data_IF_666980420547
#
_entry.id   IF_666980420547
#
_cell.length_a   1.000
_cell.length_b   1.000
_cell.length_c   1.000
_cell.angle_alpha   90.00
_cell.angle_beta   90.00
_cell.angle_gamma   90.00
#
_symmetry.space_group_name_H-M   'P 1'
#
loop_
_entity.id
_entity.type
_entity.pdbx_description
1 polymer ?
#
# COMPACT_ATOMS: atom_id res chain seq x y z
N UNK A 1 -20.42 28.94 1.02
CA UNK A 1 -19.50 27.62 0.41
C UNK A 1 -19.82 26.90 1.29
N UNK A 2 -20.15 25.27 0.87
CA UNK A 2 -20.29 24.32 1.24
C UNK A 2 -18.77 23.70 1.51
N UNK A 3 -18.90 22.62 2.16
CA UNK A 3 -17.42 21.93 2.78
C UNK A 3 -17.14 21.19 1.81
N UNK A 4 -15.51 21.03 1.02
CA UNK A 4 -15.58 19.54 0.21
C UNK A 4 -14.52 18.99 0.60
N UNK A 5 -15.22 17.84 0.56
CA UNK A 5 -14.35 16.36 0.99
C UNK A 5 -13.68 16.19 -0.03
N UNK A 6 -12.31 15.45 0.73
CA UNK A 6 -11.25 14.47 -0.04
C UNK A 6 -11.03 12.96 0.68
N UNK A 7 -11.50 12.01 0.62
CA UNK A 7 -11.12 11.19 0.93
C UNK A 7 -9.87 10.56 0.96
N UNK A 8 -8.90 10.09 1.37
CA UNK A 8 -7.76 9.75 1.08
C UNK A 8 -7.69 8.14 1.72
N UNK A 9 -8.21 7.17 1.00
CA UNK A 9 -8.37 5.87 0.85
C UNK A 9 -7.17 4.92 0.26
N UNK A 10 -6.40 4.29 1.70
CA UNK A 10 -5.16 3.57 0.74
C UNK A 10 -4.88 2.36 2.47
N UNK A 11 -3.77 1.45 1.87
CA UNK A 11 -3.30 0.94 3.29
C UNK A 11 -2.09 1.12 3.76
N UNK A 12 -1.11 2.42 2.98
CA UNK A 12 -0.52 3.03 3.57
C UNK A 12 0.61 2.71 4.52
N UNK A 13 1.02 1.74 3.62
CA UNK A 13 2.63 1.21 4.19
C UNK A 13 3.64 1.22 3.34
N UNK A 14 3.51 1.58 2.15
CA UNK A 14 4.13 1.89 0.73
C UNK A 14 4.39 2.94 0.91
N UNK A 15 5.91 3.43 0.76
CA UNK A 15 6.54 5.11 0.25
C UNK A 15 5.47 5.73 -0.81
N UNK A 16 5.09 5.35 -1.54
CA UNK A 16 4.15 6.18 -2.59
C UNK A 16 2.72 6.46 -2.02
N UNK A 17 2.63 6.10 -1.27
CA UNK A 17 1.41 6.10 -0.45
C UNK A 17 1.48 7.40 0.37
N UNK A 18 2.63 7.79 0.77
CA UNK A 18 3.30 9.06 1.99
C UNK A 18 3.08 10.04 0.89
N UNK A 19 4.12 9.75 0.10
CA UNK A 19 4.23 10.14 -1.06
C UNK A 19 3.12 11.28 -2.05
N UNK A 20 1.77 10.47 -1.96
CA UNK A 20 0.73 10.53 -2.36
C UNK A 20 -0.27 11.79 -1.18
N UNK A 21 0.29 11.64 0.15
CA UNK A 21 -0.48 12.21 0.71
C UNK A 21 0.35 13.54 0.92
N UNK A 22 1.70 13.66 0.95
CA UNK A 22 2.45 14.71 0.87
C UNK A 22 1.64 15.69 -0.24
N UNK A 23 1.49 14.89 -1.72
CA UNK A 23 1.33 16.02 -2.64
C UNK A 23 -0.20 16.49 -2.83
N UNK A 24 -1.58 15.94 -2.07
CA UNK A 24 -2.52 16.05 -1.42
C UNK A 24 -2.57 17.18 -0.57
N UNK A 25 -1.30 17.24 0.22
CA UNK A 25 -1.63 18.31 1.50
C UNK A 25 -1.25 19.43 0.76
N UNK A 26 -0.15 19.56 -0.38
CA UNK A 26 0.29 20.43 -1.26
C UNK A 26 -1.07 21.40 -1.90
N UNK A 27 -1.67 20.14 -2.39
CA UNK A 27 -2.75 20.76 -3.46
C UNK A 27 -3.50 21.21 -2.68
N UNK A 28 -4.00 21.22 -1.34
CA UNK A 28 -5.08 21.33 -0.69
C UNK A 28 -4.75 22.49 0.22
N UNK A 29 -3.34 22.86 0.45
CA UNK A 29 -3.01 24.16 1.35
C UNK A 29 -3.22 25.16 1.27
N UNK A 30 -4.12 25.87 0.53
CA UNK A 30 -5.15 26.92 0.06
C UNK A 30 -6.49 27.38 -0.28
N UNK A 31 -6.90 26.11 0.18
CA UNK A 31 -8.24 25.82 0.27
C UNK A 31 -9.31 25.41 1.59
N UNK A 32 -9.87 26.78 1.54
CA UNK A 32 -10.02 26.46 3.54
C UNK A 32 -11.07 26.03 3.59
N UNK A 33 -11.93 25.58 2.50
CA UNK A 33 -13.09 25.06 2.59
C UNK A 33 -13.01 23.14 2.15
N UNK A 34 -11.89 23.08 2.03
CA UNK A 34 -11.66 21.50 1.93
C UNK A 34 -10.75 21.07 3.34
N UNK A 35 -11.72 19.82 3.49
CA UNK A 35 -11.38 18.56 4.36
C UNK A 35 -11.00 17.23 3.93
N UNK A 36 -9.38 17.37 4.32
CA UNK A 36 -8.77 15.47 3.96
C UNK A 36 -9.68 14.39 5.11
N UNK A 37 -10.21 13.65 4.87
CA UNK A 37 -10.75 12.61 5.56
C UNK A 37 -9.46 11.45 5.27
N UNK A 38 -8.92 10.98 5.95
CA UNK A 38 -7.49 10.02 6.25
C UNK A 38 -8.11 8.92 6.57
N UNK A 39 -8.25 7.74 5.30
CA UNK A 39 -9.04 6.05 6.17
C UNK A 39 -7.99 4.83 5.49
N UNK A 40 -7.71 4.57 6.36
CA UNK A 40 -6.56 3.55 6.13
C UNK A 40 -7.50 1.99 6.24
N UNK A 41 -6.55 1.07 5.40
CA UNK A 41 -7.50 0.10 5.16
C UNK A 41 -6.38 -1.13 6.17
N UNK A 42 -6.49 -2.04 6.73
CA UNK A 42 -5.90 -3.02 7.09
C UNK A 42 -5.70 -4.01 6.13
N UNK A 43 -4.01 -4.64 6.50
CA UNK A 43 -3.87 -5.41 5.12
C UNK A 43 -3.85 -6.73 6.37
N UNK A 44 -3.91 -7.80 6.03
CA UNK A 44 -4.04 -9.51 6.60
C UNK A 44 -2.71 -9.84 6.81
N UNK A 45 -2.18 -10.23 7.92
CA UNK A 45 -0.49 -10.13 8.10
C UNK A 45 -0.69 -11.66 9.47
N UNK A 46 1.07 -11.89 9.50
CA UNK A 46 0.43 -13.17 10.71
C UNK A 46 2.36 -13.14 11.40
N UNK A 47 2.23 -12.72 12.25
CA UNK A 47 3.37 -11.79 13.45
C UNK A 47 4.27 -13.49 13.32
N UNK A 48 5.40 -13.17 13.19
CA UNK A 48 6.65 -14.05 13.43
C UNK A 48 7.10 -14.71 12.45
N UNK A 49 6.33 -14.87 11.21
CA UNK A 49 7.08 -15.39 9.78
C UNK A 49 7.73 -14.65 9.25
N UNK A 50 9.29 -14.79 9.21
CA UNK A 50 10.07 -13.83 7.81
C UNK A 50 11.07 -14.76 7.54
N UNK A 51 11.43 -14.84 6.40
CA UNK A 51 12.43 -15.22 5.85
C UNK A 51 13.77 -14.55 5.61
N UNK A 52 15.07 -15.27 6.24
CA UNK A 52 16.12 -14.84 6.24
C UNK A 52 16.82 -14.70 4.61
N UNK A 53 17.50 -13.29 4.50
CA UNK A 53 18.26 -13.27 2.62
C UNK A 53 18.85 -14.47 2.40
N UNK A 54 19.05 -15.45 3.14
CA UNK A 54 19.87 -17.00 2.97
C UNK A 54 19.09 -17.71 2.48
N UNK A 55 18.24 -18.02 2.95
CA UNK A 55 16.78 -18.80 3.28
C UNK A 55 15.80 -18.39 1.81
N UNK A 56 15.92 -17.15 1.57
CA UNK A 56 15.29 -16.75 0.72
C UNK A 56 15.83 -16.81 -1.37
N UNK A 57 17.23 -16.68 -0.48
CA UNK A 57 18.34 -17.49 -2.12
C UNK A 57 18.07 -18.17 -2.39
N UNK A 58 18.45 -19.80 -1.25
CA UNK A 58 18.51 -20.88 -1.69
C UNK A 58 17.04 -21.71 -1.89
N UNK A 59 15.89 -20.36 -1.61
CA UNK A 59 14.34 -21.12 -1.84
C UNK A 59 14.04 -20.34 -3.53
N UNK A 60 14.70 -19.61 -4.07
CA UNK A 60 14.61 -19.15 -4.94
C UNK A 60 15.59 -19.89 -6.21
N UNK A 61 17.11 -20.86 -5.64
CA UNK A 61 17.62 -21.58 -6.37
C UNK A 61 16.80 -22.88 -6.91
N UNK A 62 16.24 -23.28 -5.76
CA UNK A 62 15.45 -24.38 -5.24
C UNK A 62 14.34 -24.46 -6.72
N UNK A 63 13.29 -23.43 -6.72
CA UNK A 63 12.38 -22.87 -7.78
C UNK A 63 12.72 -22.78 -8.96
N UNK A 64 14.26 -22.26 -8.90
CA UNK A 64 14.33 -22.36 -10.54
C UNK A 64 14.93 -23.51 -10.73
N UNK A 65 15.20 -24.51 -10.30
CA UNK A 65 15.78 -25.65 -10.84
C UNK A 65 14.48 -26.80 -10.60
N UNK A 66 13.79 -26.87 -9.78
CA UNK A 66 12.98 -28.36 -9.63
C UNK A 66 11.14 -27.47 -10.39
N UNK A 67 11.31 -26.01 -10.45
CA UNK A 67 9.89 -25.97 -10.94
C UNK A 67 10.18 -24.74 -12.21
N UNK A 68 10.60 -24.92 -13.09
CA UNK A 68 11.29 -24.18 -14.38
C UNK A 68 9.66 -23.77 -14.83
N UNK A 69 8.45 -24.68 -15.16
CA UNK A 69 6.86 -24.29 -15.76
C UNK A 69 6.53 -23.53 -15.03
N UNK A 70 6.56 -23.10 -13.80
CA UNK A 70 5.71 -22.14 -13.08
C UNK A 70 5.90 -21.02 -13.36
N UNK A 71 6.88 -20.49 -13.67
CA UNK A 71 7.10 -19.29 -14.47
C UNK A 71 7.80 -18.08 -13.58
N UNK A 72 7.94 -17.31 -13.87
CA UNK A 72 9.32 -16.42 -12.49
C UNK A 72 9.29 -17.22 -11.30
N UNK A 73 10.91 -17.74 -10.85
CA UNK A 73 10.74 -17.94 -9.40
C UNK A 73 10.70 -17.23 -8.59
N UNK A 74 10.65 -15.64 -8.75
CA UNK A 74 10.31 -14.57 -7.85
C UNK A 74 8.88 -14.35 -7.41
N UNK A 75 8.04 -14.76 -8.67
CA UNK A 75 6.55 -14.58 -8.45
C UNK A 75 5.93 -16.17 -8.32
N UNK A 76 6.66 -17.11 -7.99
CA UNK A 76 6.04 -18.12 -7.32
C UNK A 76 6.51 -18.36 -5.83
N UNK A 77 7.17 -18.07 -5.39
CA UNK A 77 7.92 -17.36 -4.05
C UNK A 77 6.91 -16.71 -3.45
N UNK A 78 6.97 -15.22 -4.18
CA UNK A 78 5.99 -14.12 -3.75
C UNK A 78 4.61 -14.27 -3.49
N UNK A 79 4.07 -15.19 -4.45
CA UNK A 79 2.80 -15.55 -4.47
C UNK A 79 2.41 -16.84 -3.45
N UNK A 80 3.11 -17.12 -2.97
CA UNK A 80 3.47 -18.89 -2.15
C UNK A 80 2.87 -19.65 -2.76
N UNK A 81 2.48 -19.89 -4.30
CA UNK A 81 2.41 -20.74 -5.39
C UNK A 81 3.03 -22.40 -5.20
N UNK A 82 3.20 -23.00 -4.34
CA UNK A 82 3.40 -24.42 -4.18
C UNK A 82 2.73 -24.76 -2.88
N UNK A 83 2.61 -26.28 -3.52
CA UNK A 83 1.69 -26.89 -2.30
C UNK A 83 2.58 -27.90 -1.21
N UNK A 84 2.20 -28.65 -0.71
CA UNK A 84 2.72 -29.66 0.71
C UNK A 84 3.07 -30.93 -0.67
N UNK A 85 2.25 -31.06 -1.61
CA UNK A 85 2.32 -32.05 -2.78
C UNK A 85 3.51 -31.74 -3.53
N UNK A 86 3.52 -31.03 -4.36
CA UNK A 86 4.91 -29.83 -5.10
C UNK A 86 6.36 -30.50 -4.22
N UNK A 87 6.30 -30.33 -3.39
CA UNK A 87 7.59 -30.14 -2.68
C UNK A 87 8.04 -31.89 -1.49
N UNK A 88 6.78 -32.83 -1.54
CA UNK A 88 6.97 -34.02 -1.35
C UNK A 88 7.03 -34.94 -2.03
N UNK A 89 6.61 -34.44 -3.82
CA UNK A 89 6.73 -35.31 -4.79
C UNK A 89 8.51 -35.55 -5.77
N UNK A 90 9.05 -34.61 -4.45
CA UNK A 90 10.40 -34.45 -4.89
C UNK A 90 11.12 -35.69 -4.33
N UNK A 91 11.54 -36.70 -4.71
CA UNK A 91 12.04 -38.18 -4.33
C UNK A 91 13.84 -38.05 -4.01
N UNK A 92 14.40 -36.79 -4.23
CA UNK A 92 15.95 -36.28 -4.23
C UNK A 92 16.34 -35.55 -3.26
N UNK A 93 15.39 -34.92 -2.45
CA UNK A 93 15.58 -33.21 -1.77
C UNK A 93 15.70 -33.55 -0.60
N UNK A 94 17.17 -33.05 -0.18
CA UNK A 94 16.85 -32.80 1.76
C UNK A 94 16.11 -32.57 1.93
N UNK A 95 15.82 -33.28 3.55
CA UNK A 95 14.73 -32.38 4.99
C UNK A 95 14.60 -31.07 4.15
N UNK A 96 16.45 -30.55 4.91
CA UNK A 96 16.37 -28.91 4.95
C UNK A 96 16.36 -28.12 3.93
N UNK A 97 16.68 -28.78 2.73
CA UNK A 97 16.20 -28.09 0.95
C UNK A 97 14.12 -27.86 0.70
N UNK A 98 13.60 -29.24 1.34
CA UNK A 98 11.99 -29.68 1.52
C UNK A 98 11.58 -28.15 2.41
N UNK A 99 12.66 -28.41 4.05
CA UNK A 99 12.08 -27.45 4.79
C UNK A 99 12.31 -25.83 3.99
N UNK A 100 13.21 -25.33 3.19
CA UNK A 100 13.15 -24.20 2.70
C UNK A 100 12.12 -23.67 1.41
N UNK A 101 12.06 -25.15 0.00
CA UNK A 101 10.92 -25.36 -0.28
C UNK A 101 9.55 -24.42 0.19
N UNK A 102 8.67 -25.48 1.89
CA UNK A 102 7.81 -25.51 2.25
C UNK A 102 7.61 -23.92 2.56
N UNK A 103 8.77 -22.80 2.57
CA UNK A 103 8.69 -21.37 2.66
C UNK A 103 7.28 -20.71 1.93
N UNK A 104 7.94 -21.08 0.45
CA UNK A 104 7.01 -20.73 -0.85
C UNK A 104 5.95 -21.41 -1.02
N UNK A 105 4.99 -21.98 0.30
CA UNK A 105 3.85 -22.34 0.53
C UNK A 105 3.13 -20.98 1.13
N UNK A 106 1.62 -20.47 0.39
CA UNK A 106 1.29 -19.54 1.44
C UNK A 106 1.52 -19.61 3.32
N UNK A 107 1.83 -19.00 3.75
CA UNK A 107 0.71 -19.59 5.01
C UNK A 107 -0.37 -19.20 5.23
N UNK A 108 -0.73 -19.74 6.20
CA UNK A 108 -2.30 -19.08 6.91
C UNK A 108 -2.02 -17.39 7.24
N UNK A 109 -3.26 -16.92 7.38
CA UNK A 109 -3.32 -15.82 7.68
C UNK A 109 -2.89 -15.63 9.43
N UNK A 110 -2.30 -14.97 10.59
CA UNK A 110 -2.65 -14.65 11.64
C UNK A 110 -4.35 -14.23 12.01
N UNK A 111 -4.67 -14.41 13.48
CA UNK A 111 -5.87 -13.64 14.08
C UNK A 111 -5.77 -12.15 13.54
N UNK A 112 -7.13 -11.54 13.49
CA UNK A 112 -7.54 -10.42 12.76
C UNK A 112 -6.62 -9.09 13.96
N UNK A 113 -6.72 -9.51 15.46
CA UNK A 113 -6.20 -8.91 16.04
C UNK A 113 -4.89 -8.18 15.81
N UNK A 114 -4.09 -9.05 15.05
CA UNK A 114 -2.57 -9.46 14.78
C UNK A 114 -2.81 -8.00 13.59
N UNK A 115 -3.54 -8.30 12.79
CA UNK A 115 -4.29 -6.92 11.34
C UNK A 115 -4.12 -5.79 12.47
N UNK A 116 -5.11 -6.08 13.00
CA UNK A 116 -5.74 -4.60 13.42
C UNK A 116 -4.55 -3.99 14.50
N UNK A 117 -3.40 -4.71 15.56
CA UNK A 117 -2.49 -3.97 15.87
C UNK A 117 -1.28 -3.88 15.07
N UNK A 118 -1.29 -4.51 13.80
CA UNK A 118 -0.47 -3.57 12.42
C UNK A 118 -0.75 -2.62 11.94
N UNK A 119 -1.96 -2.20 11.73
CA UNK A 119 -2.67 -1.26 11.31
C UNK A 119 -2.47 -0.48 12.49
N UNK A 120 -2.64 -0.44 13.56
CA UNK A 120 -3.19 0.75 14.05
C UNK A 120 -1.40 1.47 14.73
N UNK A 121 -0.41 0.52 14.86
CA UNK A 121 1.13 0.88 15.01
C UNK A 121 1.59 1.73 13.23
N UNK A 122 1.23 1.43 11.77
CA UNK A 122 1.69 2.13 11.07
C UNK A 122 0.75 3.23 10.95
N UNK A 123 -0.57 3.48 11.21
CA UNK A 123 -1.15 4.38 11.35
C UNK A 123 -0.47 5.83 12.32
N UNK A 124 -0.29 5.45 13.29
CA UNK A 124 0.54 6.21 14.17
C UNK A 124 1.64 6.44 13.52
N UNK A 125 2.16 5.83 12.90
CA UNK A 125 3.78 6.17 12.42
C UNK A 125 3.22 7.56 11.38
N UNK A 126 1.82 7.06 10.81
CA UNK A 126 1.87 7.84 9.70
C UNK A 126 1.30 9.07 10.16
N UNK A 127 0.36 9.23 11.23
CA UNK A 127 0.24 10.60 12.15
C UNK A 127 1.53 11.35 12.98
N UNK A 128 2.01 10.43 13.15
CA UNK A 128 3.76 11.60 13.10
C UNK A 128 4.27 11.95 11.49
N UNK A 129 4.61 11.71 10.96
CA UNK A 129 4.71 12.46 9.65
C UNK A 129 3.52 13.24 9.34
N UNK A 130 1.92 13.40 9.25
CA UNK A 130 1.24 14.16 8.82
C UNK A 130 1.01 15.23 10.22
N UNK A 131 1.76 15.01 11.25
CA UNK A 131 1.76 15.84 12.14
C UNK A 131 3.09 17.08 12.22
N UNK A 132 4.16 16.41 11.53
CA UNK A 132 5.35 17.18 10.30
C UNK A 132 4.98 18.53 8.99
N UNK A 133 4.06 17.75 8.42
CA UNK A 133 3.21 18.39 7.63
C UNK A 133 2.30 19.39 7.51
N UNK A 134 1.14 19.08 8.29
CA UNK A 134 0.31 19.67 9.03
C UNK A 134 0.40 21.10 9.94
N UNK A 135 -0.30 21.73 10.27
CA UNK A 135 -0.24 22.55 11.21
C UNK A 135 -1.57 22.50 12.19
N UNK A 136 -2.77 21.38 11.79
CA UNK A 136 -3.89 20.86 12.25
C UNK A 136 -3.68 19.36 13.13
N UNK A 137 -4.75 19.32 14.17
CA UNK A 137 -4.22 17.64 14.62
C UNK A 137 -5.23 16.65 13.27
N UNK A 138 -4.30 15.90 13.65
CA UNK A 138 -4.72 14.55 11.97
C UNK A 138 -5.40 13.84 13.21
N UNK A 139 -6.58 13.37 12.64
CA UNK A 139 -7.64 12.07 12.38
C UNK A 139 -7.15 11.04 11.58
N UNK A 140 -6.87 9.80 11.94
CA UNK A 140 -6.77 8.36 10.85
C UNK A 140 -8.16 7.86 11.26
N UNK A 141 -8.59 7.58 10.50
CA UNK A 141 -9.35 6.69 10.44
C UNK A 141 -9.48 5.02 10.29
N UNK A 142 -9.23 4.06 10.67
CA UNK A 142 -9.07 2.75 10.42
C UNK A 142 -10.34 1.85 9.79
N UNK A 143 -10.36 1.22 8.41
CA UNK A 143 -11.42 0.21 7.81
C UNK A 143 -11.26 -0.40 8.78
N UNK A 144 -12.36 -1.20 9.53
CA UNK A 144 -12.76 -2.97 10.10
C UNK A 144 -13.68 -3.02 9.20
N UNK A 145 -14.48 -3.01 8.93
CA UNK A 145 -15.90 -3.36 8.27
C UNK A 145 -15.78 -4.34 7.40
N UNK A 146 -14.70 -5.08 6.56
CA UNK A 146 -14.51 -5.78 5.76
C UNK A 146 -13.22 -6.68 6.10
N UNK A 147 -12.88 -6.76 7.67
CA UNK A 147 -11.25 -7.52 7.36
C UNK A 147 -11.24 -8.97 7.25
N UNK A 148 -12.59 -9.46 7.44
CA UNK A 148 -12.79 -10.94 7.46
C UNK A 148 -12.98 -11.01 5.89
N UNK A 149 -12.76 -9.83 4.64
CA UNK A 149 -12.99 -10.27 3.60
C UNK A 149 -11.72 -10.08 2.90
N UNK A 150 -10.83 -9.41 3.49
CA UNK A 150 -9.58 -8.79 2.91
C UNK A 150 -9.01 -10.51 2.43
N UNK A 151 -7.88 -10.43 1.77
CA UNK A 151 -7.12 -11.20 1.24
C UNK A 151 -5.90 -10.38 1.03
N UNK A 152 -4.73 -10.56 1.38
CA UNK A 152 -3.17 -9.94 1.27
C UNK A 152 -2.42 -11.60 -0.13
N UNK A 153 -2.81 -10.87 -0.78
CA UNK A 153 -1.90 -11.74 -2.30
C UNK A 153 -0.38 -12.43 -1.82
N UNK A 154 0.36 -11.80 -1.08
CA UNK A 154 1.60 -11.54 -0.70
C UNK A 154 1.71 -13.03 0.03
N UNK A 155 2.86 -13.91 0.05
CA UNK A 155 3.68 -15.00 0.68
C UNK A 155 4.12 -14.28 1.67
N UNK A 156 3.13 -14.28 2.97
CA UNK A 156 3.84 -13.45 4.67
C UNK A 156 5.21 -13.71 4.95
N UNK A 157 5.86 -15.10 4.43
CA UNK A 157 6.91 -15.63 4.74
C UNK A 157 8.08 -14.55 4.09
N UNK A 158 7.63 -13.77 2.96
CA UNK A 158 8.25 -12.63 2.32
C UNK A 158 8.51 -11.53 2.73
N UNK A 159 7.36 -11.20 3.61
CA UNK A 159 7.26 -9.97 3.99
C UNK A 159 8.59 -9.41 4.38
N UNK A 160 8.56 -8.44 4.26
CA UNK A 160 10.02 -7.69 4.68
C UNK A 160 9.23 -6.84 5.77
N UNK A 161 10.25 -6.28 6.84
CA UNK A 161 9.96 -5.60 7.69
C UNK A 161 10.16 -4.23 7.80
N UNK A 162 9.41 -3.57 6.20
CA UNK A 162 9.64 -2.12 6.05
C UNK A 162 8.34 -1.38 6.77
N UNK A 163 7.50 -1.95 7.66
CA UNK A 163 6.89 -1.01 8.71
C UNK A 163 7.44 -0.74 9.71
N UNK A 164 8.58 -1.07 10.24
CA UNK A 164 9.19 -1.19 11.29
C UNK A 164 10.20 0.14 11.00
N UNK A 165 10.39 0.35 9.93
CA UNK A 165 11.10 1.57 9.39
C UNK A 165 11.13 2.53 10.54
N UNK A 166 10.23 3.14 10.98
CA UNK A 166 9.42 4.45 12.40
C UNK A 166 9.98 4.06 13.46
N UNK A 167 11.16 2.73 13.61
CA UNK A 167 11.34 2.28 15.34
C UNK A 167 12.44 2.44 15.39
N UNK A 168 12.54 3.09 16.43
CA UNK A 168 13.96 3.33 17.28
C UNK A 168 14.89 2.27 17.49
N UNK A 169 16.12 2.28 17.34
CA UNK A 169 17.16 1.08 17.33
C UNK A 169 17.05 0.53 18.98
N UNK A 170 16.42 0.88 20.13
CA UNK A 170 16.00 -0.06 21.08
C UNK A 170 14.46 -1.08 20.88
N UNK A 171 13.75 -0.16 20.39
CA UNK A 171 12.68 -1.34 19.60
C UNK A 171 12.53 -2.25 19.17
N UNK A 172 13.87 -1.78 17.50
CA UNK A 172 14.61 -2.65 16.49
C UNK A 172 15.31 -4.22 17.27
N UNK A 173 16.38 -3.50 17.98
CA UNK A 173 16.77 -4.64 18.77
C UNK A 173 16.16 -5.78 19.69
N UNK A 174 14.87 -5.60 20.55
CA UNK A 174 14.09 -5.78 21.35
C UNK A 174 13.68 -7.05 20.17
N UNK A 175 13.03 -6.65 19.22
CA UNK A 175 12.23 -6.85 17.84
C UNK A 175 13.00 -8.44 17.30
N UNK A 176 14.00 -7.80 16.85
CA UNK A 176 15.19 -8.99 16.58
C UNK A 176 15.28 -9.83 17.65
N UNK A 177 15.76 -9.31 19.03
CA UNK A 177 15.40 -10.42 20.41
C UNK A 177 14.50 -11.58 19.71
N UNK A 178 13.20 -11.23 20.12
CA UNK A 178 12.02 -11.78 20.22
C UNK A 178 12.05 -12.88 18.64
N UNK A 179 12.29 -12.14 17.83
CA UNK A 179 12.49 -13.12 16.40
C UNK A 179 13.30 -14.33 16.39
N UNK A 180 14.36 -14.24 17.42
CA UNK A 180 15.30 -15.48 17.67
C UNK A 180 14.21 -16.38 18.53
N UNK A 181 13.55 -16.03 19.66
CA UNK A 181 12.05 -17.17 20.01
C UNK A 181 11.54 -18.27 19.13
N UNK A 182 11.02 -19.17 19.91
CA UNK A 182 10.36 -20.44 18.90
C UNK A 182 9.33 -19.67 18.54
N UNK A 183 8.76 -20.34 17.78
CA UNK A 183 7.42 -19.55 16.82
C UNK A 183 6.16 -19.30 18.10
N UNK A 184 5.85 -20.24 18.40
CA UNK A 184 4.40 -19.97 19.79
C UNK A 184 4.95 -18.70 20.48
N UNK A 185 6.06 -18.41 21.61
CA UNK A 185 6.26 -17.62 22.19
C UNK A 185 6.69 -16.53 22.01
N UNK A 186 7.16 -16.58 20.23
CA UNK A 186 7.45 -15.47 19.24
C UNK A 186 6.29 -14.55 19.17
N UNK A 187 5.53 -15.11 18.72
CA UNK A 187 4.18 -14.47 18.09
C UNK A 187 3.42 -13.27 19.63
N UNK A 188 2.69 -14.44 20.75
CA UNK A 188 2.66 -13.78 21.90
C UNK A 188 3.41 -12.30 22.33
N UNK A 189 4.95 -12.50 22.37
CA UNK A 189 6.14 -11.38 22.36
C UNK A 189 6.08 -10.35 21.41
N UNK A 190 5.41 -10.88 20.18
CA UNK A 190 5.25 -9.57 19.24
C UNK A 190 4.30 -8.76 19.30
N UNK A 191 3.18 -9.39 19.58
CA UNK A 191 1.84 -8.67 20.64
C UNK A 191 2.40 -7.59 21.03
N UNK A 192 2.48 -8.09 22.38
CA UNK A 192 3.11 -7.17 23.33
C UNK A 192 4.21 -6.11 23.06
N UNK A 193 5.12 -6.25 22.22
CA UNK A 193 5.99 -5.08 21.51
C UNK A 193 5.01 -4.25 20.72
N UNK A 194 4.25 -4.35 20.07
CA UNK A 194 3.31 -3.90 18.86
C UNK A 194 2.40 -3.29 19.82
N UNK A 195 1.87 -3.80 20.91
CA UNK A 195 1.30 -3.09 21.89
C UNK A 195 1.99 -1.91 22.46
N UNK A 196 3.19 -2.05 23.07
CA UNK A 196 3.96 -0.93 24.13
C UNK A 196 4.65 0.52 22.81
N UNK A 197 4.84 -0.31 21.38
CA UNK A 197 4.69 0.64 20.78
C UNK A 197 3.97 1.33 20.27
N UNK A 198 2.43 1.36 20.45
CA UNK A 198 1.38 1.70 19.84
C UNK A 198 1.33 2.71 20.75
N UNK A 199 1.13 2.41 22.49
CA UNK A 199 0.95 3.23 23.79
C UNK A 199 2.13 4.04 23.70
N UNK A 200 3.64 3.93 23.36
CA UNK A 200 4.35 5.07 23.19
C UNK A 200 4.33 6.13 22.24
N UNK A 201 3.41 5.70 20.98
CA UNK A 201 3.33 6.44 19.99
C UNK A 201 1.92 7.41 20.30
N UNK A 202 0.95 6.77 20.77
CA UNK A 202 0.18 7.28 21.31
C UNK A 202 0.17 8.69 22.39
N UNK A 203 1.32 8.23 23.06
CA UNK A 203 1.36 9.02 24.21
C UNK A 203 2.17 10.18 24.09
N UNK A 204 2.94 10.01 23.06
CA UNK A 204 4.52 10.96 22.50
C UNK A 204 3.53 11.95 21.39
N UNK A 205 2.41 11.91 20.54
CA UNK A 205 1.82 12.32 19.54
C UNK A 205 0.25 12.50 19.88
N UNK A 206 -0.56 11.62 20.30
CA UNK A 206 -1.88 12.05 21.08
C UNK A 206 -2.43 13.20 21.46
N UNK A 207 -1.50 13.48 22.44
CA UNK A 207 -1.60 14.63 23.17
C UNK A 207 -1.70 15.85 22.82
N UNK A 208 -1.43 15.86 21.16
CA UNK A 208 -1.61 17.51 20.78
C UNK A 208 -3.53 17.19 19.75
N UNK A 209 -4.28 16.48 20.27
CA UNK A 209 -5.22 16.30 19.40
C UNK A 209 -5.62 14.91 18.14
N UNK A 210 -4.48 14.63 17.89
CA UNK A 210 -4.26 13.96 17.26
C UNK A 210 -5.11 12.31 17.75
N UNK A 211 -5.14 11.43 16.36
CA UNK A 211 -6.51 10.22 17.24
C UNK A 211 -6.09 9.36 16.06
N UNK A 212 -5.89 8.01 16.32
CA UNK A 212 -6.40 6.85 15.38
C UNK A 212 -7.86 6.31 16.04
N UNK A 213 -8.64 6.30 15.36
CA UNK A 213 -10.08 5.62 15.40
C UNK A 213 -10.70 4.64 14.84
N UNK A 214 -11.23 3.56 15.18
CA UNK A 214 -12.11 2.89 14.17
C UNK A 214 -13.03 3.68 12.95
N UNK A 215 -13.13 3.27 11.81
CA UNK A 215 -13.81 4.10 10.86
C UNK A 215 -15.31 3.90 11.05
N UNK A 216 -16.28 4.77 11.18
CA UNK A 216 -17.87 4.63 11.92
C UNK A 216 -18.23 4.77 10.23
N UNK A 217 -18.68 4.19 9.47
CA UNK A 217 -19.13 4.28 8.08
C UNK A 217 -20.24 5.39 8.05
N UNK A 218 -21.32 5.02 8.89
CA UNK A 218 -22.90 5.80 8.66
C UNK A 218 -22.06 7.21 8.78
N UNK A 219 -21.41 7.37 9.82
CA UNK A 219 -20.74 8.92 9.83
C UNK A 219 -20.26 9.49 9.09
N UNK A 220 -19.29 8.62 8.01
CA UNK A 220 -18.84 9.10 7.06
C UNK A 220 -20.27 9.54 5.51
N UNK A 221 -20.95 8.11 5.37
CA UNK A 221 -22.14 8.43 4.75
C UNK A 221 -22.45 9.94 5.24
N UNK A 222 -22.97 10.32 6.16
CA UNK A 222 -23.66 11.61 6.78
C UNK A 222 -22.26 12.96 6.28
N UNK A 223 -21.28 12.28 6.29
CA UNK A 223 -20.41 13.81 5.66
C UNK A 223 -20.49 13.85 4.19
N UNK A 224 -20.40 12.19 3.65
CA UNK A 224 -20.71 12.94 1.95
C UNK A 224 -22.03 13.15 1.64
N UNK A 225 -23.29 13.16 2.08
CA UNK A 225 -24.34 13.29 1.91
C UNK A 225 -24.13 15.21 2.11
N UNK A 226 -23.66 15.56 3.16
CA UNK A 226 -23.37 17.02 3.28
C UNK A 226 -22.77 18.03 2.64
N UNK A 227 -21.50 16.98 2.30
CA UNK A 227 -20.63 17.93 1.44
C UNK A 227 -21.29 18.86 -0.04
N UNK A 228 -20.36 19.45 -0.04
CA UNK A 228 -20.79 20.32 -1.69
C UNK A 228 -20.11 19.09 -2.69
N UNK A 229 -18.65 18.41 -2.68
CA UNK A 229 -18.52 17.48 -3.62
C UNK A 229 -17.46 16.59 -3.07
N UNK A 230 -17.57 15.56 -3.05
CA UNK A 230 -16.79 14.65 -2.57
C UNK A 230 -15.43 14.32 -3.36
N UNK A 231 -14.39 13.96 -3.78
CA UNK A 231 -13.58 13.28 -4.35
C UNK A 231 -12.92 12.53 -3.30
N UNK A 232 -12.78 11.18 -4.13
CA UNK A 232 -12.06 9.75 -3.44
C UNK A 232 -10.69 9.46 -4.28
N UNK A 233 -9.56 9.63 -3.59
CA UNK A 233 -8.36 8.92 -3.72
C UNK A 233 -8.03 8.35 -3.09
N UNK A 234 -8.15 6.58 -4.10
CA UNK A 234 -8.00 5.44 -3.87
C UNK A 234 -6.52 4.85 -4.24
N UNK A 235 -6.30 3.85 -2.92
CA UNK A 235 -4.68 3.21 -3.71
C UNK A 235 -4.80 1.40 -3.08
N UNK A 236 -5.87 1.15 -2.56
CA UNK A 236 -6.44 0.15 -1.60
C UNK A 236 -7.23 -0.96 -2.50
N UNK A 237 -8.04 -1.48 -1.40
CA UNK A 237 -8.73 -2.47 -2.14
C UNK A 237 -10.13 -1.52 -2.62
N UNK A 238 -11.39 -2.07 -2.98
CA UNK A 238 -12.32 -1.41 -3.53
C UNK A 238 -13.58 -1.39 -2.64
N UNK A 239 -13.53 -2.40 -1.31
CA UNK A 239 -14.51 -3.02 -0.46
C UNK A 239 -15.56 -1.52 -0.10
N UNK A 240 -14.90 -0.54 0.53
CA UNK A 240 -15.38 0.69 0.42
C UNK A 240 -16.12 1.37 -0.14
N UNK A 241 -15.93 1.54 -1.64
CA UNK A 241 -16.64 1.77 -3.02
C UNK A 241 -17.66 1.06 -2.64
N UNK A 242 -17.89 -0.71 -2.65
CA UNK A 242 -19.11 -1.18 -2.44
C UNK A 242 -19.76 -0.73 -1.20
N UNK A 243 -19.31 -0.42 0.12
CA UNK A 243 -20.14 0.20 0.59
C UNK A 243 -20.79 1.36 -0.09
N UNK A 244 -20.06 2.38 -0.05
CA UNK A 244 -20.68 3.60 -0.42
C UNK A 244 -22.04 3.23 -1.34
N UNK A 245 -21.64 1.80 -2.50
CA UNK A 245 -23.11 1.90 -3.44
C UNK A 245 -24.26 1.37 -2.43
N UNK A 246 -23.94 0.53 -1.60
CA UNK A 246 -24.75 0.01 -0.80
C UNK A 246 -25.76 0.62 -0.26
N UNK A 247 -24.73 1.79 0.60
CA UNK A 247 -25.31 2.50 1.02
C UNK A 247 -26.23 3.83 0.70
N UNK A 248 -26.09 3.90 -0.70
CA UNK A 248 -26.52 5.37 -1.79
C UNK A 248 -26.09 6.56 -1.57
N UNK A 249 -24.66 6.23 -1.17
CA UNK A 249 -23.69 7.40 -1.14
C UNK A 249 -23.45 7.84 -2.50
N UNK A 250 -22.88 6.87 -3.35
CA UNK A 250 -21.90 6.88 -4.40
C UNK A 250 -22.09 7.94 -5.18
N UNK A 251 -23.02 8.28 -5.65
CA UNK A 251 -23.74 9.47 -6.55
C UNK A 251 -23.16 11.15 -6.37
N UNK A 252 -22.66 10.95 -5.23
CA UNK A 252 -21.87 12.27 -5.07
C UNK A 252 -20.60 12.45 -5.01
N UNK A 253 -19.57 10.77 -4.99
CA UNK A 253 -18.11 10.69 -4.84
C UNK A 253 -17.43 10.41 -6.50
N UNK A 254 -16.61 11.50 -6.54
CA UNK A 254 -15.91 11.47 -7.68
C UNK A 254 -14.30 10.58 -7.26
N UNK A 255 -14.36 9.61 -7.95
CA UNK A 255 -13.10 8.31 -7.87
C UNK A 255 -12.43 8.74 -8.82
N UNK A 256 -10.84 8.92 -8.18
CA UNK A 256 -9.62 8.55 -8.98
C UNK A 256 -9.04 7.07 -8.43
N UNK A 257 -8.68 5.86 -8.82
CA UNK A 257 -8.18 4.85 -8.06
C UNK A 257 -7.44 4.10 -8.66
N UNK A 258 -6.02 4.32 -8.60
CA UNK A 258 -5.01 2.81 -8.87
C UNK A 258 -5.47 1.91 -8.80
N UNK A 259 -5.53 1.27 -9.70
CA UNK A 259 -6.21 -0.05 -9.77
C UNK A 259 -6.16 -0.98 -11.33
N UNK A 260 -5.64 -2.05 -11.61
CA UNK A 260 -5.73 -2.30 -12.68
C UNK A 260 -4.46 -2.22 -13.58
N UNK A 261 -4.43 -3.20 -14.84
CA UNK A 261 -3.34 -2.77 -15.81
C UNK A 261 -3.96 -3.76 -16.96
N UNK A 262 -3.50 -2.83 -18.10
CA UNK A 262 -3.58 -3.35 -19.53
C UNK A 262 -2.36 -4.32 -19.92
N UNK A 263 -1.34 -4.39 -19.04
CA UNK A 263 -0.33 -4.72 -19.36
C UNK A 263 0.15 -6.46 -18.00
N UNK A 264 -0.37 -7.32 -18.56
CA UNK A 264 -0.43 -8.83 -17.71
C UNK A 264 0.96 -9.09 -17.57
N UNK A 265 1.55 -8.49 -17.98
CA UNK A 265 3.08 -8.84 -17.43
C UNK A 265 4.00 -8.37 -16.18
N UNK A 266 2.84 -7.03 -16.10
CA UNK A 266 3.42 -6.35 -14.69
C UNK A 266 2.73 -6.84 -13.83
N UNK A 267 1.92 -7.57 -13.68
CA UNK A 267 0.95 -8.33 -12.39
C UNK A 267 1.91 -9.21 -11.79
N UNK A 268 2.05 -9.03 -10.46
CA UNK A 268 2.83 -10.22 -9.51
C UNK A 268 2.11 -10.85 -9.25
N UNK A 269 1.07 -10.78 -9.15
CA UNK A 269 -0.51 -11.88 -8.94
C UNK A 269 -1.24 -12.13 -9.82
N UNK A 270 -2.58 -13.03 -9.96
CA UNK A 270 -2.95 -13.29 -10.98
C UNK A 270 -3.95 -11.88 -11.04
N UNK A 271 -4.57 -11.13 -10.05
CA UNK A 271 -5.00 -10.15 -10.08
C UNK A 271 -3.71 -8.93 -10.05
N UNK A 272 -4.42 -7.70 -10.36
CA UNK A 272 -3.60 -6.19 -10.13
C UNK A 272 -3.61 -6.24 -8.29
N UNK A 273 -2.62 -6.00 -7.66
CA UNK A 273 -2.92 -5.91 -5.90
C UNK A 273 -3.84 -5.14 -5.68
N UNK A 274 -4.86 -4.23 -5.80
CA UNK A 274 -5.68 -4.25 -5.41
C UNK A 274 -6.64 -4.56 -5.62
N UNK A 275 -7.03 -4.99 -6.55
CA UNK A 275 -8.00 -6.50 -7.01
C UNK A 275 -7.82 -8.02 -6.21
N UNK A 276 -7.08 -7.64 -5.71
CA UNK A 276 -6.44 -9.19 -5.39
C UNK A 276 -6.51 -8.99 -3.44
N UNK A 277 -6.55 -7.55 -2.99
CA UNK A 277 -6.61 -7.87 -1.85
C UNK A 277 -8.34 -7.87 -1.38
N UNK A 278 -8.95 -7.74 -2.59
CA UNK A 278 -10.73 -8.06 -2.21
C UNK A 278 -11.79 -8.37 -3.60
N UNK A 279 -11.37 -9.23 -4.01
CA UNK A 279 -11.69 -9.50 -5.75
C UNK A 279 -13.38 -9.69 -5.88
N UNK A 280 -13.78 -9.92 -4.65
CA UNK A 280 -15.16 -9.99 -4.95
C UNK A 280 -15.54 -8.48 -5.17
N UNK A 281 -15.23 -7.64 -3.80
CA UNK A 281 -16.08 -5.96 -3.76
C UNK A 281 -15.16 -5.47 -5.42
N UNK A 282 -14.01 -6.19 -5.76
CA UNK A 282 -13.53 -5.05 -6.90
C UNK A 282 -14.56 -5.36 -8.18
N UNK A 283 -14.99 -6.86 -8.46
CA UNK A 283 -15.78 -7.08 -9.23
C UNK A 283 -17.36 -6.16 -9.28
N UNK A 284 -18.03 -6.48 -7.99
CA UNK A 284 -19.21 -5.74 -7.45
C UNK A 284 -18.94 -4.44 -8.02
N UNK A 285 -18.02 -3.22 -7.92
CA UNK A 285 -17.54 -2.05 -8.13
C UNK A 285 -17.32 -1.84 -9.23
N UNK A 286 -16.96 -2.64 -10.35
CA UNK A 286 -16.85 -2.64 -11.48
C UNK A 286 -17.79 -2.36 -11.87
N UNK A 287 -18.64 -3.60 -12.05
CA UNK A 287 -19.94 -3.79 -12.55
C UNK A 287 -21.51 -2.57 -11.99
N UNK A 288 -20.69 -1.81 -11.30
CA UNK A 288 -21.70 -0.90 -10.82
C UNK A 288 -21.17 0.63 -10.84
N UNK A 289 -19.73 0.78 -11.21
CA UNK A 289 -19.11 1.99 -11.55
C UNK A 289 -20.02 3.31 -11.83
N UNK A 290 -20.52 3.23 -12.85
CA UNK A 290 -21.77 3.89 -13.41
C UNK A 290 -22.86 4.49 -11.93
N UNK A 291 -22.92 4.20 -11.17
CA UNK A 291 -23.29 4.87 -9.69
C UNK A 291 -22.91 5.55 -9.22
N UNK A 292 -21.43 6.17 -9.58
CA UNK A 292 -20.66 7.50 -8.71
C UNK A 292 -20.41 8.37 -10.10
N UNK A 293 -20.68 9.54 -9.04
CA UNK A 293 -20.36 10.53 -9.95
C UNK A 293 -19.55 11.13 -11.06
N UNK A 294 -18.43 10.48 -11.23
CA UNK A 294 -17.31 9.98 -11.93
C UNK A 294 -16.68 8.70 -11.13
N UNK A 295 -16.23 7.95 -12.03
CA UNK A 295 -15.13 6.93 -12.08
C UNK A 295 -14.12 6.65 -12.77
N UNK A 296 -13.00 7.08 -12.38
CA UNK A 296 -11.43 7.22 -12.96
C UNK A 296 -10.61 6.47 -12.51
N UNK A 297 -9.54 5.85 -13.65
CA UNK A 297 -8.82 4.26 -13.10
C UNK A 297 -7.25 4.78 -13.43
N UNK A 298 -6.85 5.03 -12.81
CA UNK A 298 -4.94 4.94 -13.04
C UNK A 298 -4.23 3.29 -13.27
N UNK A 299 -4.29 2.67 -14.45
CA UNK A 299 -3.85 0.79 -14.34
C UNK A 299 -2.76 1.41 -14.14
N UNK A 300 -2.14 0.07 -13.59
CA UNK A 300 -0.39 0.24 -13.22
C UNK A 300 0.49 0.32 -14.20
N UNK A 301 0.27 0.05 -15.12
CA UNK A 301 1.04 -0.07 -16.45
C UNK A 301 1.35 1.52 -16.48
N UNK A 302 0.73 2.63 -16.56
CA UNK A 302 0.53 4.04 -16.33
C UNK A 302 0.86 4.50 -15.39
N UNK A 303 0.56 4.02 -14.12
CA UNK A 303 1.54 5.11 -12.77
C UNK A 303 2.32 4.60 -12.31
N UNK A 304 3.31 3.44 -13.04
CA UNK A 304 4.86 3.16 -12.69
C UNK A 304 5.49 3.59 -14.35
N UNK A 305 4.94 3.98 -15.13
CA UNK A 305 5.41 4.93 -16.16
C UNK A 305 6.51 6.09 -15.72
N UNK A 306 5.89 6.46 -14.77
CA UNK A 306 6.42 7.86 -14.02
C UNK A 306 7.62 7.17 -12.83
N UNK A 307 8.50 7.49 -12.93
CA UNK A 307 9.71 7.45 -11.42
C UNK A 307 10.02 8.57 -10.78
N UNK A 308 10.27 8.35 -9.87
CA UNK A 308 10.88 9.70 -8.70
C UNK A 308 11.46 9.56 -7.99
N UNK A 309 13.02 10.69 -8.35
CA UNK A 309 13.80 10.77 -7.35
C UNK A 309 13.36 10.63 -5.85
N UNK A 310 13.90 9.47 -5.09
CA UNK A 310 13.55 9.25 -3.79
C UNK A 310 14.39 10.42 -2.77
N UNK A 311 15.25 11.18 -3.41
CA UNK A 311 16.20 12.59 -3.21
C UNK A 311 14.82 13.77 -2.75
N UNK A 312 14.42 13.73 -4.16
CA UNK A 312 13.14 14.76 -3.85
C UNK A 312 12.29 14.32 -3.33
N UNK A 313 11.96 12.99 -2.93
CA UNK A 313 10.79 13.18 -2.07
C UNK A 313 11.31 13.23 -0.66
N UNK A 314 12.49 12.76 0.07
CA UNK A 314 13.32 13.32 0.91
C UNK A 314 13.34 14.39 0.95
N UNK A 315 13.66 15.06 0.20
CA UNK A 315 13.60 16.75 0.19
C UNK A 315 12.42 17.37 0.50
N UNK A 316 11.12 16.92 -0.18
CA UNK A 316 9.44 17.09 0.41
C UNK A 316 9.33 16.91 1.29
N UNK A 317 9.42 15.45 1.78
CA UNK A 317 8.51 14.78 3.01
C UNK A 317 9.61 14.57 4.35
N UNK A 318 10.61 15.13 4.09
CA UNK A 318 11.54 14.89 5.48
C UNK A 318 12.18 13.79 5.73
N UNK A 319 12.91 13.31 6.91
CA UNK A 319 13.33 12.55 7.00
C UNK A 319 12.89 11.23 7.33
N UNK A 320 11.48 11.23 7.53
CA UNK A 320 10.30 9.78 7.76
C UNK A 320 9.94 9.82 6.47
N UNK A 321 10.13 10.47 5.35
CA UNK A 321 9.71 10.06 3.76
C UNK A 321 10.94 9.22 3.44
N UNK A 322 12.66 9.97 4.12
CA UNK A 322 13.53 8.97 3.40
C UNK A 322 14.09 7.47 3.76
N UNK A 323 13.91 7.72 5.03
CA UNK A 323 13.68 6.51 5.62
C UNK A 323 12.60 5.45 4.92
N UNK A 324 10.74 5.73 4.96
CA UNK A 324 10.41 4.74 4.50
C UNK A 324 10.97 4.66 2.73
N UNK A 325 11.69 5.53 2.45
CA UNK A 325 11.53 5.39 0.63
C UNK A 325 13.04 4.33 0.72
N UNK A 326 14.10 4.35 1.70
CA UNK A 326 15.30 3.19 1.81
C UNK A 326 14.42 1.89 2.64
N UNK A 327 13.16 1.76 3.61
CA UNK A 327 13.06 0.39 3.59
C UNK A 327 12.28 -0.12 2.68
N UNK A 328 11.40 0.61 1.61
CA UNK A 328 10.38 0.03 0.90
C UNK A 328 11.12 -0.09 -0.19
N UNK A 329 11.70 1.14 -0.95
CA UNK A 329 12.06 1.33 -2.43
C UNK A 329 14.01 0.59 -2.54
N UNK A 330 14.57 0.62 -1.56
CA UNK A 330 16.00 0.07 -1.41
C UNK A 330 16.25 -1.18 -0.96
N UNK A 331 15.20 -2.23 -0.13
CA UNK A 331 15.09 -2.89 1.08
C UNK A 331 16.02 -2.94 2.06
N UNK A 332 16.29 -1.70 2.38
CA UNK A 332 17.04 -1.50 3.58
C UNK A 332 16.77 -2.24 4.90
N UNK A 333 17.56 -2.60 6.06
CA UNK A 333 17.40 -3.54 6.92
C UNK A 333 16.80 -2.02 8.25
N UNK A 334 15.57 -2.13 8.86
CA UNK A 334 15.16 -1.12 9.83
C UNK A 334 16.38 -0.87 10.52
N UNK A 335 16.98 -1.63 11.30
CA UNK A 335 18.60 -1.61 12.12
C UNK A 335 19.48 -0.74 11.54
N UNK A 336 19.52 -0.81 10.43
CA UNK A 336 20.55 -0.30 9.53
C UNK A 336 19.88 1.42 9.32
N UNK A 337 18.94 1.36 9.21
CA UNK A 337 18.06 2.96 8.87
C UNK A 337 18.34 3.81 10.27
N UNK A 338 18.01 2.97 11.36
CA UNK A 338 18.04 3.61 12.69
C UNK A 338 19.31 3.71 13.32
N UNK A 339 20.14 3.54 13.17
CA UNK A 339 21.49 3.68 13.12
C UNK A 339 22.25 4.46 12.31
N UNK A 340 21.63 5.06 11.48
CA UNK A 340 22.33 6.17 10.05
C UNK A 340 23.48 5.11 9.56
N UNK A 341 23.36 3.79 9.56
CA UNK A 341 24.45 3.48 8.62
C UNK A 341 24.37 3.42 6.97
N UNK A 342 22.89 3.72 6.42
CA UNK A 342 22.37 3.75 5.45
C UNK A 342 21.80 5.31 5.28
N UNK A 343 21.90 5.66 4.20
CA UNK A 343 21.36 7.22 3.84
C UNK A 343 21.01 7.43 2.06
N UNK A 344 20.06 8.42 2.12
CA UNK A 344 19.72 8.12 0.57
C UNK A 344 20.79 9.10 -0.11
N UNK A 345 21.73 10.51 0.47
CA UNK A 345 22.29 10.76 -0.03
C UNK A 345 23.32 10.32 -0.43
N UNK A 346 23.99 9.19 0.43
CA UNK A 346 24.92 8.50 0.24
C UNK A 346 25.16 7.67 -0.72
N UNK A 347 24.33 6.38 -0.28
CA UNK A 347 23.90 5.09 -0.78
C UNK A 347 23.41 5.32 -2.19
N UNK A 348 22.40 6.25 -2.48
CA UNK A 348 21.39 6.27 -3.01
C UNK A 348 20.76 7.67 -3.99
N UNK A 349 21.98 8.52 -4.35
CA UNK A 349 21.69 9.55 -4.31
C UNK A 349 21.04 10.31 -6.02
N UNK A 350 21.12 8.84 -6.97
CA UNK A 350 20.22 8.84 -7.84
C UNK A 350 19.13 8.05 -8.29
N UNK A 351 18.76 7.18 -7.45
CA UNK A 351 17.95 6.30 -7.09
C UNK A 351 16.64 7.10 -7.94
N UNK A 352 15.47 6.15 -8.43
CA UNK A 352 14.23 6.88 -9.00
C UNK A 352 13.63 5.06 -8.54
N UNK A 353 12.04 5.45 -8.21
CA UNK A 353 11.32 4.38 -8.04
C UNK A 353 9.97 4.99 -8.53
N UNK A 354 8.72 3.95 -9.30
CA UNK A 354 7.68 4.12 -9.64
C UNK A 354 6.67 4.52 -8.02
N UNK A 355 6.39 5.32 -8.44
CA UNK A 355 5.30 5.99 -6.80
C UNK A 355 3.84 5.83 -7.92
N UNK A 356 3.02 4.66 -7.65
CA UNK A 356 2.03 4.33 -8.09
C UNK A 356 0.98 5.23 -7.78
N UNK A 357 0.10 5.18 -6.24
CA UNK A 357 -0.31 6.28 -5.97
C UNK A 357 -0.07 7.47 -6.42
N UNK A 358 1.05 7.83 -6.27
CA UNK A 358 1.10 9.32 -6.11
C UNK A 358 0.68 9.68 -7.49
N UNK A 359 1.38 8.99 -8.53
CA UNK A 359 0.81 9.39 -9.83
C UNK A 359 -0.21 8.98 -10.50
N UNK A 360 -1.03 8.44 -9.41
CA UNK A 360 -2.54 8.06 -10.30
C UNK A 360 -3.41 9.52 -9.28
N UNK A 361 -2.91 9.94 -8.07
CA UNK A 361 -4.02 11.11 -7.39
C UNK A 361 -3.38 12.50 -8.21
N UNK A 362 -1.97 12.65 -8.86
CA UNK A 362 -1.25 13.73 -9.64
C UNK A 362 -2.44 13.65 -10.99
N UNK A 363 -3.13 12.96 -11.10
CA UNK A 363 -3.71 13.44 -12.62
C UNK A 363 -5.26 13.81 -12.16
N UNK A 364 -5.63 13.48 -10.90
CA UNK A 364 -6.67 14.07 -10.15
C UNK A 364 -6.43 15.75 -9.32
N UNK A 365 -5.06 15.67 -9.03
CA UNK A 365 -4.52 17.09 -8.50
C UNK A 365 -4.10 17.90 -9.77
N UNK A 366 -3.65 17.50 -10.55
CA UNK A 366 -2.76 18.55 -11.40
C UNK A 366 -3.40 18.40 -12.91
N UNK A 367 -4.03 19.02 -13.65
CA UNK A 367 -5.09 18.28 -14.22
C UNK A 367 -3.72 18.25 -15.67
N UNK A 368 -3.67 18.08 -16.64
CA UNK A 368 -2.40 17.92 -17.61
C UNK A 368 -1.65 16.90 -17.43
N UNK A 369 -1.16 16.35 -16.22
CA UNK A 369 0.17 16.11 -15.73
C UNK A 369 0.64 14.68 -17.28
N UNK A 370 1.61 14.08 -17.18
CA UNK A 370 2.06 13.64 -17.74
C UNK A 370 1.75 13.90 -19.51
N UNK A 371 0.80 14.58 -20.09
CA UNK A 371 0.06 14.07 -21.24
C UNK A 371 -0.20 13.25 -21.37
N UNK A 372 -0.93 12.71 -20.30
CA UNK A 372 -1.76 11.28 -20.45
C UNK A 372 -3.19 11.39 -21.10
N UNK A 373 -3.90 10.22 -21.56
CA UNK A 373 -4.73 10.58 -22.88
C UNK A 373 -5.75 9.72 -21.80
N UNK A 374 -7.12 10.61 -22.11
CA UNK A 374 -8.10 9.78 -21.26
C UNK A 374 -8.77 8.67 -22.47
N UNK A 375 -8.65 7.79 -22.08
CA UNK A 375 -8.99 6.23 -22.43
C UNK A 375 -10.13 5.41 -22.05
N UNK A 376 -10.69 4.66 -22.18
CA UNK A 376 -11.79 3.51 -21.85
C UNK A 376 -11.41 2.26 -21.65
N UNK A 377 -11.66 1.57 -20.55
CA UNK A 377 -11.40 0.09 -20.63
C UNK A 377 -12.63 -0.81 -20.45
N UNK A 378 -13.37 -1.97 -20.42
CA UNK A 378 -14.02 -2.59 -19.79
C UNK A 378 -12.97 -3.84 -18.51
N UNK A 379 -13.52 -4.38 -17.76
CA UNK A 379 -13.04 -5.13 -16.96
C UNK A 379 -13.79 -7.06 -17.46
N UNK A 380 -12.90 -8.08 -17.63
CA UNK A 380 -13.35 -9.18 -18.26
C UNK A 380 -13.13 -10.02 -16.92
N UNK A 381 -13.85 -10.43 -16.75
CA UNK A 381 -13.73 -12.25 -15.37
C UNK A 381 -13.23 -13.01 -15.89
N UNK A 382 -11.98 -13.47 -16.26
CA UNK A 382 -11.48 -14.53 -16.68
C UNK A 382 -11.33 -15.79 -15.58
N UNK A 383 -12.31 -16.71 -15.24
CA UNK A 383 -11.94 -17.95 -13.85
C UNK A 383 -11.34 -16.88 -12.65
N UNK A 384 -12.08 -15.81 -12.11
CA UNK A 384 -11.95 -15.20 -11.02
C UNK A 384 -10.93 -13.83 -11.60
N UNK A 385 -10.29 -13.73 -12.63
CA UNK A 385 -9.21 -12.99 -13.09
C UNK A 385 -10.06 -12.00 -13.72
N UNK A 386 -9.63 -10.65 -12.92
CA UNK A 386 -9.84 -9.42 -13.52
C UNK A 386 -9.02 -8.36 -14.40
N UNK A 387 -9.47 -8.63 -15.53
CA UNK A 387 -8.48 -8.46 -16.56
C UNK A 387 -8.95 -7.13 -17.32
N UNK A 388 -7.87 -6.38 -17.54
CA UNK A 388 -8.79 -5.28 -17.99
C UNK A 388 -8.37 -4.92 -19.80
N UNK A 389 -9.20 -4.56 -20.59
CA UNK A 389 -9.07 -4.44 -22.14
C UNK A 389 -9.48 -2.70 -22.46
N UNK A 390 -8.26 -2.28 -22.81
CA UNK A 390 -9.07 -1.34 -23.96
C UNK A 390 -9.67 -1.10 -24.55
N UNK A 391 -10.82 -0.43 -24.45
CA UNK A 391 -12.31 -0.26 -25.17
C UNK A 391 -12.64 1.19 -25.50
N UNK A 392 -13.55 1.21 -26.68
CA UNK A 392 -13.98 2.84 -27.07
C UNK A 392 -14.75 3.09 -25.71
N UNK A 393 -15.33 2.25 -25.36
CA UNK A 393 -16.09 2.54 -24.06
C UNK A 393 -16.24 1.86 -22.66
N UNK A 394 -16.62 2.55 -21.78
CA UNK A 394 -16.54 1.61 -20.14
C UNK A 394 -15.99 2.48 -18.98
N UNK A 395 -15.21 2.06 -18.32
CA UNK A 395 -14.19 3.13 -17.30
C UNK A 395 -13.58 3.73 -18.05
N UNK A 396 -13.40 5.26 -17.39
CA UNK A 396 -13.03 6.19 -18.23
C UNK A 396 -11.23 5.67 -17.15
N UNK A 397 -10.04 5.49 -18.17
CA UNK A 397 -8.57 5.34 -17.68
C UNK A 397 -7.44 6.58 -18.28
N UNK A 398 -6.85 7.01 -16.85
CA UNK A 398 -5.81 7.59 -17.60
C UNK A 398 -4.77 6.85 -17.95
N UNK A 399 -4.48 6.73 -19.05
CA UNK A 399 -3.22 6.13 -19.69
C UNK A 399 -2.17 6.95 -21.04
N UNK A 400 -0.96 6.34 -19.82
CA UNK A 400 0.96 7.28 -20.09
C UNK A 400 1.18 6.27 -20.80
N UNK A 401 1.63 6.03 -22.19
CA UNK A 401 2.30 5.55 -23.21
C UNK A 401 3.71 5.61 -22.83
N UNK A 402 4.04 6.95 -22.33
CA UNK A 402 5.87 6.96 -22.54
C UNK A 402 5.94 7.04 -20.70
N UNK A 403 7.40 6.92 -20.64
CA UNK A 403 8.11 6.65 -19.44
C UNK A 403 8.60 8.18 -19.18
N UNK A 404 7.94 8.74 -18.03
CA UNK A 404 8.49 9.94 -17.96
C UNK A 404 9.61 10.45 -16.12
N UNK A 405 11.15 10.62 -16.05
CA UNK A 405 11.73 10.44 -14.86
C UNK A 405 12.14 11.63 -14.32
N UNK A 406 11.51 11.82 -12.90
CA UNK A 406 11.58 12.97 -12.44
C UNK A 406 12.83 13.03 -11.65
N UNK A 407 14.26 13.84 -11.57
CA UNK A 407 15.16 14.48 -10.76
C UNK A 407 14.87 14.61 -9.53
N UNK A 408 15.48 14.78 -8.85
CA UNK A 408 15.15 15.84 -7.35
C UNK A 408 14.58 16.58 -7.47
N UNK A 409 15.06 17.79 -7.95
CA UNK A 409 14.84 19.01 -8.05
C UNK A 409 13.27 19.15 -8.76
N UNK A 410 12.72 18.33 -10.09
CA UNK A 410 11.78 17.74 -10.97
C UNK A 410 10.78 17.65 -10.06
N UNK A 411 10.86 16.82 -8.83
CA UNK A 411 10.08 16.19 -7.89
C UNK A 411 9.48 17.27 -6.60
N UNK A 412 10.76 18.64 -6.49
CA UNK A 412 10.27 19.75 -5.67
C UNK A 412 9.49 20.90 -6.53
N UNK A 413 10.28 20.94 -7.61
CA UNK A 413 9.00 21.78 -8.53
C UNK A 413 7.18 21.06 -8.67
N UNK A 414 7.32 19.73 -9.06
CA UNK A 414 6.16 19.75 -9.32
C UNK A 414 4.79 19.55 -8.19
N UNK A 415 5.71 19.35 -6.60
CA UNK A 415 5.09 18.89 -5.60
C UNK A 415 4.47 20.77 -4.90
N UNK A 416 5.58 21.46 -5.10
CA UNK A 416 5.68 22.83 -5.05
C UNK A 416 4.38 23.42 -5.74
N UNK A 417 3.76 23.11 -7.24
CA UNK A 417 3.14 23.79 -8.18
C UNK A 417 1.71 23.74 -8.23
N UNK A 418 1.53 22.01 -6.81
CA UNK A 418 0.47 22.05 -6.32
C UNK A 418 -0.50 22.77 -5.65
N UNK A 419 0.72 23.81 -5.05
CA UNK A 419 -0.01 24.59 -3.59
C UNK A 419 -0.51 26.24 -4.10
#
# INVERSE_FOLDING_TARGET
MGERIIIFYNDSIDSDNWAAARALIRATARSPNTRIVWIFEPRQVSFGLAMSAEQQRRCLELITKHFPSRGKPFKVLLGGLLSDRDVNDLDRLSEDDKAILRLAIKPPYGPIDDAILHRKLVAWDHVAALSEWLNSPVEILIDLDDIDELENPVNLNCHRQEELVARSEEELLRYETIMNEPYPQRVDKIREWYGGCINTAEKAIGTRGNSVKPLVLDSLCETIKSAESVQFLGGASLGILQRFIQKGVADKVQCHLQVGTCDLALNLFPNQFNIALNPPAAQYTFDHFNEFANFVVVPSHSAQNVQYSIAGLKKEGGAIMGERCLGFNCGEEPLKIARHQVTIENDYPDKVCPMSDLTAFLYALKPGFGKARLKHVRVENEKGTLLFRPNSSGISMYDLEGKIVLGENEVVDLLESLG
#
